data_IF_614054443669
#
_entry.id   IF_614054443669
#
_cell.length_a   1.000
_cell.length_b   1.000
_cell.length_c   1.000
_cell.angle_alpha   90.00
_cell.angle_beta   90.00
_cell.angle_gamma   90.00
#
_symmetry.space_group_name_H-M   'P 1'
#
loop_
_entity.id
_entity.type
_entity.pdbx_description
1 polymer ?
#
# COMPACT_ATOMS: atom_id res chain seq x y z
N UNK A 1 70.37 21.40 -56.80
CA UNK A 1 69.71 20.94 -56.35
C UNK A 1 69.05 20.97 -55.13
N UNK A 2 68.53 22.24 -54.32
CA UNK A 2 67.69 22.37 -53.06
C UNK A 2 66.67 22.45 -53.23
N UNK A 3 65.90 22.66 -54.38
CA UNK A 3 64.15 22.99 -54.97
C UNK A 3 63.02 21.81 -54.93
N UNK A 4 64.03 20.81 -55.04
CA UNK A 4 62.90 19.57 -55.27
C UNK A 4 62.04 19.15 -53.98
N UNK A 5 62.80 19.42 -52.71
CA UNK A 5 62.19 18.52 -51.76
C UNK A 5 61.26 19.73 -50.94
N UNK A 6 61.20 21.12 -51.07
CA UNK A 6 60.37 21.78 -50.28
C UNK A 6 59.13 21.40 -50.82
N UNK A 7 58.96 21.39 -52.05
CA UNK A 7 57.05 20.88 -52.50
C UNK A 7 56.58 19.79 -52.14
N UNK A 8 57.57 18.66 -51.93
CA UNK A 8 57.22 17.31 -51.01
C UNK A 8 56.49 17.76 -49.29
N UNK A 9 57.26 18.64 -48.79
CA UNK A 9 56.93 19.05 -47.48
C UNK A 9 55.61 19.76 -47.35
N UNK A 10 55.31 20.95 -48.58
CA UNK A 10 54.26 21.67 -48.80
C UNK A 10 52.88 20.50 -48.92
N UNK A 11 53.40 19.66 -49.64
CA UNK A 11 52.14 18.78 -49.82
C UNK A 11 51.71 17.90 -48.69
N UNK A 12 52.49 17.44 -48.28
CA UNK A 12 52.53 16.29 -47.00
C UNK A 12 51.83 17.18 -46.16
N UNK A 13 52.24 18.90 -45.66
CA UNK A 13 51.35 19.31 -44.74
C UNK A 13 49.66 19.36 -44.99
N UNK A 14 49.78 19.69 -46.88
CA UNK A 14 48.36 19.97 -46.73
C UNK A 14 47.51 18.90 -46.83
N UNK A 15 48.02 17.68 -47.16
CA UNK A 15 47.68 16.09 -46.79
C UNK A 15 47.26 15.89 -45.33
N UNK A 16 48.53 16.43 -44.39
CA UNK A 16 47.69 16.54 -42.68
C UNK A 16 46.91 17.08 -42.56
N UNK A 17 46.75 18.57 -43.07
CA UNK A 17 45.38 19.44 -42.67
C UNK A 17 44.38 19.16 -43.14
N UNK A 18 44.77 18.41 -44.79
CA UNK A 18 42.78 17.89 -45.32
C UNK A 18 42.81 16.63 -44.83
N UNK A 19 43.57 15.68 -43.96
CA UNK A 19 43.21 14.51 -43.48
C UNK A 19 42.43 14.98 -41.82
N UNK A 20 43.01 15.80 -41.26
CA UNK A 20 42.62 16.24 -40.02
C UNK A 20 41.16 16.65 -40.39
N UNK A 21 40.74 17.60 -41.37
CA UNK A 21 39.33 18.58 -41.60
C UNK A 21 38.72 17.22 -41.78
N UNK A 22 39.01 16.52 -42.55
CA UNK A 22 38.29 14.91 -42.91
C UNK A 22 38.08 14.51 -42.17
N UNK A 23 38.37 14.19 -40.83
CA UNK A 23 38.61 12.81 -39.70
C UNK A 23 37.88 14.26 -39.21
N UNK A 24 38.03 15.26 -38.79
CA UNK A 24 36.63 16.20 -37.33
C UNK A 24 35.10 16.18 -38.21
N UNK A 25 35.06 16.50 -39.53
CA UNK A 25 33.89 16.10 -40.34
C UNK A 25 33.19 15.05 -39.79
N UNK A 26 34.04 14.02 -40.52
CA UNK A 26 33.64 12.51 -40.27
C UNK A 26 32.97 12.04 -38.51
N UNK A 27 33.81 12.42 -37.32
CA UNK A 27 33.42 12.46 -36.07
C UNK A 27 32.27 13.22 -35.60
N UNK A 28 31.79 14.14 -36.03
CA UNK A 28 31.06 15.33 -36.22
C UNK A 28 29.77 14.65 -36.69
N UNK A 29 29.91 13.83 -38.03
CA UNK A 29 28.83 13.42 -38.68
C UNK A 29 28.24 11.99 -38.11
N UNK A 30 28.90 11.58 -37.60
CA UNK A 30 29.02 9.79 -36.74
C UNK A 30 28.36 10.45 -35.48
N UNK A 31 28.48 11.69 -34.72
CA UNK A 31 27.90 11.90 -33.52
C UNK A 31 26.29 12.55 -33.58
N UNK A 32 25.94 13.41 -34.92
CA UNK A 32 24.94 13.69 -35.13
C UNK A 32 24.04 12.65 -35.58
N UNK A 33 24.27 11.48 -36.46
CA UNK A 33 23.52 10.34 -36.85
C UNK A 33 23.32 9.67 -35.19
N UNK A 34 24.37 9.09 -34.52
CA UNK A 34 23.72 8.64 -32.95
C UNK A 34 23.33 9.79 -32.50
N UNK A 35 23.09 10.64 -32.46
CA UNK A 35 21.89 11.53 -31.75
C UNK A 35 20.57 11.59 -32.34
N UNK A 36 20.46 11.82 -33.31
CA UNK A 36 19.06 12.05 -34.68
C UNK A 36 18.64 10.19 -33.99
N UNK A 37 19.41 9.22 -34.28
CA UNK A 37 19.24 8.09 -33.94
C UNK A 37 18.65 7.41 -32.56
N UNK A 38 19.48 8.04 -31.55
CA UNK A 38 18.67 8.01 -30.03
C UNK A 38 17.60 8.62 -30.07
N UNK A 39 17.12 10.14 -30.51
CA UNK A 39 16.15 10.94 -30.31
C UNK A 39 15.20 10.29 -31.01
N UNK A 40 15.17 9.27 -32.23
CA UNK A 40 14.14 8.37 -32.68
C UNK A 40 13.83 7.75 -32.16
N UNK A 41 14.69 6.77 -31.21
CA UNK A 41 14.58 5.41 -30.68
C UNK A 41 13.81 5.86 -29.10
N UNK A 42 14.06 7.52 -28.62
CA UNK A 42 13.57 7.74 -27.34
C UNK A 42 11.82 8.08 -27.74
N UNK A 43 11.68 8.29 -28.65
CA UNK A 43 10.58 9.12 -28.98
C UNK A 43 9.59 7.87 -29.44
N UNK A 44 10.39 6.46 -29.91
CA UNK A 44 9.33 5.09 -30.23
C UNK A 44 9.41 4.43 -28.91
N UNK A 45 10.63 4.42 -27.82
CA UNK A 45 10.23 3.78 -26.97
C UNK A 45 9.37 4.78 -25.65
N UNK A 46 9.29 5.96 -26.02
CA UNK A 46 7.68 6.63 -25.08
C UNK A 46 6.50 5.90 -25.76
N UNK A 47 6.41 5.96 -26.79
CA UNK A 47 4.94 5.54 -27.39
C UNK A 47 5.00 4.16 -27.32
N UNK A 48 5.84 3.34 -27.45
CA UNK A 48 5.66 1.97 -27.41
C UNK A 48 4.99 1.57 -25.63
N UNK A 49 5.80 2.54 -24.63
CA UNK A 49 5.68 2.69 -23.24
C UNK A 49 3.83 3.08 -23.26
N UNK A 50 3.25 3.74 -23.87
CA UNK A 50 2.14 4.71 -23.53
C UNK A 50 1.05 3.25 -24.63
N UNK A 51 1.81 2.63 -24.93
CA UNK A 51 0.42 1.59 -26.26
C UNK A 51 0.86 0.55 -25.24
N UNK A 52 1.44 -0.21 -24.51
CA UNK A 52 1.19 -0.57 -22.95
C UNK A 52 0.62 -0.47 -22.03
N UNK A 53 0.36 1.11 -22.08
CA UNK A 53 -0.61 1.48 -21.14
C UNK A 53 -2.44 1.32 -21.65
N UNK A 54 -2.47 1.76 -23.14
CA UNK A 54 -3.42 1.54 -23.74
C UNK A 54 -3.98 0.16 -23.58
N UNK A 55 -3.34 -0.70 -23.87
CA UNK A 55 -3.38 -2.12 -23.86
C UNK A 55 -3.44 -2.69 -22.28
N UNK A 56 -3.17 -1.95 -21.55
CA UNK A 56 -3.68 -2.43 -20.06
C UNK A 56 -5.14 -1.98 -19.76
N UNK A 57 -5.55 -0.86 -20.44
CA UNK A 57 -6.77 0.03 -20.15
C UNK A 57 -7.78 -1.00 -20.75
N UNK A 58 -7.23 -1.51 -21.77
CA UNK A 58 -8.06 -1.98 -22.83
C UNK A 58 -8.83 -3.26 -22.46
N UNK A 59 -7.72 -4.14 -21.99
CA UNK A 59 -8.32 -4.97 -21.06
C UNK A 59 -9.00 -4.72 -19.87
N UNK A 60 -8.90 -3.69 -18.98
CA UNK A 60 -9.31 -3.95 -17.71
C UNK A 60 -10.73 -3.02 -18.48
N UNK A 61 -10.93 -2.67 -19.32
CA UNK A 61 -12.19 -2.05 -20.00
C UNK A 61 -13.52 -3.73 -20.32
N UNK A 62 -12.24 -4.26 -21.06
CA UNK A 62 -12.85 -5.63 -21.73
C UNK A 62 -13.45 -6.20 -20.05
N UNK A 63 -12.74 -6.68 -19.42
CA UNK A 63 -13.06 -7.57 -18.25
C UNK A 63 -14.72 -7.14 -17.99
N UNK A 64 -14.46 -5.55 -17.17
CA UNK A 64 -15.44 -5.20 -16.68
C UNK A 64 -17.00 -4.81 -17.25
N UNK A 65 -16.41 -5.44 -19.07
CA UNK A 65 -18.10 -5.28 -19.75
C UNK A 65 -18.10 -6.89 -19.99
N UNK A 66 -17.53 -7.89 -19.32
CA UNK A 66 -18.18 -9.09 -19.29
C UNK A 66 -19.40 -8.93 -18.42
N UNK A 67 -20.28 -10.04 -18.57
CA UNK A 67 -21.46 -10.61 -17.83
C UNK A 67 -21.40 -10.39 -16.30
N UNK A 68 -19.96 -11.09 -16.14
CA UNK A 68 -19.85 -11.28 -14.86
C UNK A 68 -19.32 -10.38 -13.83
N UNK A 69 -18.71 -8.96 -14.24
CA UNK A 69 -17.96 -8.36 -13.52
C UNK A 69 -16.73 -8.32 -13.65
N UNK A 70 -15.88 -7.53 -12.31
CA UNK A 70 -14.64 -8.12 -11.84
C UNK A 70 -14.51 -9.08 -10.82
N UNK A 71 -13.25 -9.70 -10.66
CA UNK A 71 -13.15 -10.71 -9.57
C UNK A 71 -13.30 -12.62 -9.97
N UNK A 72 -13.42 -12.58 -11.08
CA UNK A 72 -13.70 -13.76 -11.93
C UNK A 72 -12.14 -14.59 -12.49
N UNK A 73 -12.07 -15.49 -12.80
CA UNK A 73 -11.14 -16.37 -13.27
C UNK A 73 -10.51 -15.38 -14.37
N UNK A 74 -11.11 -15.09 -14.91
CA UNK A 74 -10.84 -14.40 -16.54
C UNK A 74 -10.26 -12.84 -15.82
N UNK A 75 -10.13 -12.27 -14.47
CA UNK A 75 -9.25 -11.48 -14.26
C UNK A 75 -7.90 -11.93 -13.89
N UNK A 76 -7.38 -13.16 -13.51
CA UNK A 76 -6.03 -13.55 -13.00
C UNK A 76 -5.03 -12.91 -14.80
N UNK A 77 -5.70 -12.83 -15.83
CA UNK A 77 -5.19 -12.41 -17.27
C UNK A 77 -4.70 -10.90 -16.75
N UNK A 78 -5.60 -10.30 -16.60
CA UNK A 78 -5.01 -8.95 -16.11
C UNK A 78 -3.82 -8.93 -15.49
N UNK A 79 -3.78 -9.77 -14.20
CA UNK A 79 -2.31 -9.59 -13.14
C UNK A 79 -1.10 -10.32 -13.57
N UNK A 80 -0.88 -11.41 -14.42
CA UNK A 80 -0.34 -11.98 -14.87
C UNK A 80 -0.65 -12.78 -16.23
N UNK A 81 -0.26 -12.38 -17.15
CA UNK A 81 -0.40 -12.98 -18.64
C UNK A 81 0.66 -12.57 -19.56
N UNK A 82 1.51 -13.47 -19.88
CA UNK A 82 3.52 -13.20 -20.67
C UNK A 82 2.98 -12.76 -21.96
N UNK A 83 1.67 -14.21 -22.70
CA UNK A 83 1.19 -13.44 -24.01
C UNK A 83 0.74 -12.48 -24.72
N UNK A 84 0.36 -11.38 -23.31
CA UNK A 84 -0.31 -10.32 -23.41
C UNK A 84 0.49 -8.92 -23.28
N UNK A 85 1.67 -9.46 -22.43
CA UNK A 85 2.46 -8.65 -21.89
C UNK A 85 3.77 -8.41 -21.94
N UNK A 86 4.39 -9.76 -22.15
CA UNK A 86 5.71 -9.76 -22.28
C UNK A 86 6.08 -9.58 -24.20
N UNK A 87 7.45 -9.10 -23.99
CA UNK A 87 7.65 -8.66 -25.44
C UNK A 87 6.85 -8.25 -26.72
N UNK A 88 5.19 -8.01 -26.41
CA UNK A 88 4.69 -7.16 -27.11
C UNK A 88 4.97 -6.67 -28.51
N UNK A 89 5.19 -7.27 -30.02
CA UNK A 89 5.96 -6.48 -31.02
C UNK A 89 4.57 -5.38 -31.74
N UNK A 90 5.39 -4.11 -31.46
CA UNK A 90 4.52 -2.94 -32.11
C UNK A 90 5.62 -1.97 -33.02
N UNK A 91 4.95 -2.47 -34.44
CA UNK A 91 5.81 -1.69 -35.93
C UNK A 91 7.42 -1.90 -35.32
N UNK A 92 8.05 -1.21 -35.14
CA UNK A 92 9.55 -1.56 -35.46
C UNK A 92 9.93 -1.77 -33.87
N UNK A 93 9.46 -2.10 -32.86
CA UNK A 93 9.79 -2.07 -31.52
C UNK A 93 8.78 -3.34 -30.74
N UNK A 94 9.08 -3.27 -29.33
CA UNK A 94 8.70 -4.23 -28.35
C UNK A 94 8.26 -3.53 -27.42
N UNK A 95 7.13 -3.47 -26.41
CA UNK A 95 7.26 -3.22 -25.26
C UNK A 95 6.62 -4.42 -24.26
N UNK A 96 6.52 -4.11 -22.75
CA UNK A 96 6.58 -5.02 -22.09
C UNK A 96 5.85 -4.47 -20.76
N UNK A 97 4.57 -4.76 -20.48
CA UNK A 97 4.05 -4.78 -18.65
C UNK A 97 4.39 -5.44 -17.53
N UNK A 98 5.03 -5.28 -16.61
CA UNK A 98 5.59 -6.01 -16.01
C UNK A 98 5.73 -4.91 -14.51
N UNK A 99 5.53 -6.05 -13.26
CA UNK A 99 6.06 -5.80 -12.24
C UNK A 99 7.20 -6.62 -11.68
N UNK A 100 7.51 -6.37 -10.61
CA UNK A 100 9.18 -7.47 -10.15
C UNK A 100 8.40 -8.09 -8.97
N UNK A 101 8.71 -9.48 -9.41
CA UNK A 101 8.28 -10.55 -8.25
C UNK A 101 8.45 -10.12 -6.55
N UNK A 102 7.36 -10.48 -6.35
CA UNK A 102 7.21 -10.96 -4.82
C UNK A 102 8.22 -11.36 -4.09
N UNK A 103 9.12 -10.81 -2.75
CA UNK A 103 9.90 -11.78 -2.16
C UNK A 103 9.01 -12.94 -1.65
N UNK A 104 7.66 -12.87 -1.57
CA UNK A 104 6.95 -13.92 -0.79
C UNK A 104 6.07 -15.15 -2.30
N UNK A 105 6.39 -14.65 -3.20
CA UNK A 105 6.21 -15.39 -4.49
C UNK A 105 7.31 -16.73 -5.14
N UNK A 106 6.70 -17.63 -4.93
CA UNK A 106 7.21 -19.13 -5.87
C UNK A 106 7.34 -19.30 -6.90
N UNK A 107 6.91 -18.59 -7.60
CA UNK A 107 6.68 -18.57 -9.23
C UNK A 107 7.91 -18.86 -9.89
N UNK A 108 9.19 -18.80 -9.19
CA UNK A 108 10.35 -19.18 -10.71
C UNK A 108 10.64 -18.13 -11.24
N UNK A 109 9.83 -17.01 -11.89
CA UNK A 109 10.39 -16.04 -13.12
C UNK A 109 10.79 -14.54 -11.75
N UNK A 110 11.56 -13.93 -12.22
CA UNK A 110 11.97 -12.72 -11.82
C UNK A 110 11.00 -11.20 -11.92
N UNK A 111 10.00 -11.36 -12.74
CA UNK A 111 9.33 -10.61 -13.58
C UNK A 111 8.04 -11.42 -13.76
N UNK A 112 6.74 -10.46 -13.20
CA UNK A 112 5.66 -10.66 -13.42
C UNK A 112 4.75 -9.72 -14.73
N UNK A 113 4.08 -10.61 -15.93
CA UNK A 113 4.00 -9.74 -16.94
C UNK A 113 2.20 -9.47 -16.57
N UNK A 114 2.13 -8.13 -16.56
CA UNK A 114 0.42 -7.51 -16.09
C UNK A 114 0.28 -6.58 -15.04
N UNK A 115 -0.68 -6.42 -14.79
CA UNK A 115 -1.07 -5.19 -13.74
C UNK A 115 -0.49 -5.30 -12.37
N UNK A 116 -0.64 -4.07 -11.57
CA UNK A 116 -0.60 -4.13 -10.52
C UNK A 116 -2.12 -3.53 -9.49
N UNK A 117 -2.93 -4.14 -8.63
CA UNK A 117 -3.65 -3.32 -8.14
C UNK A 117 -2.85 -2.38 -6.90
N UNK A 118 -3.07 -1.14 -6.73
CA UNK A 118 -3.12 -0.38 -6.16
C UNK A 118 -3.48 -0.45 -4.77
N UNK A 119 -4.65 -0.70 -4.82
CA UNK A 119 -5.05 -1.40 -3.02
C UNK A 119 -4.69 -2.26 -2.55
N UNK A 120 -3.43 -2.84 -2.99
CA UNK A 120 -2.47 -3.63 -2.15
C UNK A 120 -1.53 -2.94 -1.41
N UNK A 121 -1.39 -1.43 -1.89
CA UNK A 121 -0.67 -0.98 -1.46
C UNK A 121 -1.01 0.15 -0.23
N UNK A 122 -0.25 0.31 0.59
CA UNK A 122 -0.78 1.51 2.17
C UNK A 122 -0.44 2.61 0.71
N UNK A 123 -1.30 3.59 1.05
CA UNK A 123 -1.45 4.98 0.38
C UNK A 123 -0.20 5.87 1.91
N UNK A 124 0.27 6.29 1.60
CA UNK A 124 1.26 7.50 2.45
C UNK A 124 0.55 8.19 2.59
N UNK A 125 -0.34 9.03 1.75
CA UNK A 125 -0.75 10.48 2.01
C UNK A 125 -1.96 10.22 3.06
N UNK A 126 -2.93 9.01 3.33
CA UNK A 126 -3.71 8.96 3.93
C UNK A 126 -3.55 8.09 5.39
N UNK A 127 -2.43 7.23 5.23
CA UNK A 127 -2.12 6.51 6.40
C UNK A 127 -2.00 6.65 7.61
N UNK A 128 -2.41 6.04 8.89
CA UNK A 128 -2.18 6.87 10.08
C UNK A 128 -0.58 6.55 10.49
N UNK A 129 -0.23 7.30 11.84
CA UNK A 129 0.93 6.71 12.09
C UNK A 129 0.85 5.46 12.44
N UNK A 130 0.05 4.73 13.03
CA UNK A 130 0.15 3.35 13.43
C UNK A 130 0.33 2.22 12.19
N UNK A 131 -0.44 2.97 11.53
CA UNK A 131 -0.36 1.79 9.79
C UNK A 131 0.87 2.26 9.06
N UNK A 132 1.27 3.13 9.01
CA UNK A 132 2.84 3.71 8.88
C UNK A 132 3.89 2.77 9.49
N UNK A 133 3.70 2.70 10.52
CA UNK A 133 4.92 2.00 11.65
C UNK A 133 4.83 0.71 11.52
N UNK A 134 3.62 -0.47 11.06
CA UNK A 134 3.80 -1.66 10.21
C UNK A 134 4.37 -1.33 9.18
N UNK A 135 5.17 -1.38 8.87
CA UNK A 135 6.20 -1.34 7.20
C UNK A 135 7.35 -1.60 8.47
N UNK A 136 7.77 -3.07 7.81
CA UNK A 136 9.56 -3.53 7.91
C UNK A 136 10.59 -2.49 8.44
N UNK A 137 11.41 -2.48 8.95
CA UNK A 137 11.90 -2.01 10.41
C UNK A 137 11.53 -0.57 9.75
N UNK A 138 10.91 -0.02 10.08
CA UNK A 138 9.90 1.19 10.14
C UNK A 138 10.30 2.08 11.64
N UNK A 139 11.18 2.46 11.63
CA UNK A 139 11.27 3.78 13.01
C UNK A 139 10.18 4.36 13.03
N UNK A 140 9.65 4.63 14.32
CA UNK A 140 8.71 5.64 14.97
C UNK A 140 8.92 6.87 14.80
N UNK A 141 9.96 7.29 14.79
CA UNK A 141 10.76 8.87 14.37
C UNK A 141 10.14 9.16 13.22
N UNK A 142 10.67 8.09 12.18
CA UNK A 142 10.53 8.19 10.37
C UNK A 142 9.10 8.27 10.33
N UNK A 143 8.06 7.15 10.71
CA UNK A 143 7.01 7.20 10.84
C UNK A 143 6.39 9.02 10.84
N UNK A 144 6.58 9.12 12.38
CA UNK A 144 6.11 10.54 12.64
C UNK A 144 6.66 11.25 11.85
N UNK A 145 7.77 11.58 11.03
CA UNK A 145 8.12 12.49 10.44
C UNK A 145 7.76 12.56 8.80
N UNK A 146 7.09 11.38 8.59
CA UNK A 146 6.59 11.37 7.55
C UNK A 146 5.02 11.76 7.22
N UNK A 147 5.02 11.87 8.56
CA UNK A 147 3.40 12.52 8.96
C UNK A 147 3.27 14.09 8.82
N UNK A 148 4.28 14.34 9.50
CA UNK A 148 4.40 15.91 9.67
C UNK A 148 4.49 16.40 8.38
N UNK A 149 5.85 15.76 6.98
CA UNK A 149 6.02 15.81 6.25
C UNK A 149 4.80 16.26 5.27
N UNK A 150 3.85 15.50 5.41
CA UNK A 150 2.50 15.77 4.66
C UNK A 150 1.13 16.66 5.20
N UNK A 151 1.29 16.76 6.30
CA UNK A 151 0.03 17.36 7.23
C UNK A 151 0.16 18.97 6.63
N UNK A 152 -0.93 19.75 7.01
CA UNK A 152 -1.15 20.87 6.52
C UNK A 152 -0.05 21.77 7.77
N UNK A 153 -0.01 21.31 9.09
CA UNK A 153 -0.01 22.77 10.36
C UNK A 153 1.10 22.82 10.26
N UNK A 154 2.05 22.89 11.36
CA UNK A 154 3.83 23.21 11.99
C UNK A 154 4.33 22.73 13.14
N UNK A 155 3.31 21.93 13.41
CA UNK A 155 3.33 21.29 14.47
C UNK A 155 4.00 20.18 15.02
N UNK A 156 5.02 19.83 15.38
CA UNK A 156 6.02 18.91 15.07
C UNK A 156 5.51 17.95 15.80
N UNK A 157 5.51 16.98 15.90
CA UNK A 157 4.48 15.70 16.53
C UNK A 157 5.76 14.79 17.37
N UNK A 158 5.43 13.86 18.22
CA UNK A 158 6.63 13.39 18.81
C UNK A 158 7.54 12.44 18.24
N UNK A 159 8.36 12.72 18.22
CA UNK A 159 9.63 12.27 17.35
C UNK A 159 9.85 12.79 16.18
N UNK A 160 8.43 13.49 15.65
CA UNK A 160 7.99 13.79 14.12
C UNK A 160 9.66 14.92 13.62
N UNK A 161 9.09 15.52 12.79
CA UNK A 161 10.16 16.77 12.03
C UNK A 161 9.38 17.56 11.17
N UNK A 162 9.25 18.80 11.58
CA UNK A 162 9.13 20.30 11.09
C UNK A 162 9.75 20.41 10.41
N UNK A 163 9.74 22.43 9.65
CA UNK A 163 10.41 23.18 9.03
C UNK A 163 12.02 23.17 9.65
N UNK A 164 11.85 23.87 10.82
CA UNK A 164 13.24 23.61 11.40
C UNK A 164 14.29 22.71 11.56
N UNK A 165 13.52 21.45 11.45
CA UNK A 165 14.58 20.22 10.86
C UNK A 165 15.58 20.35 9.44
N UNK A 166 14.16 20.59 8.65
CA UNK A 166 14.90 20.43 7.27
C UNK A 166 15.25 21.83 6.82
N UNK A 167 15.07 22.87 7.07
CA UNK A 167 15.81 24.38 6.76
C UNK A 167 17.20 23.91 7.19
N UNK A 168 17.70 23.06 8.39
CA UNK A 168 18.85 23.06 8.95
C UNK A 168 20.32 22.24 8.50
N UNK A 169 19.41 21.52 7.00
CA UNK A 169 20.36 20.51 6.94
C UNK A 169 21.11 21.42 5.42
N UNK A 170 22.20 20.36 4.77
CA UNK A 170 22.99 20.73 4.03
C UNK A 170 22.99 19.93 2.68
N UNK A 171 22.68 19.88 1.70
CA UNK A 171 21.66 21.47 1.42
C UNK A 171 20.51 21.50 2.33
N UNK A 172 19.84 22.87 2.46
CA UNK A 172 18.45 23.12 3.38
C UNK A 172 17.23 22.50 2.40
N UNK A 173 16.27 21.83 2.92
CA UNK A 173 15.18 21.37 2.10
C UNK A 173 14.26 21.94 2.78
N UNK A 174 12.96 22.12 1.99
CA UNK A 174 11.81 22.62 2.82
C UNK A 174 10.69 21.41 2.80
N UNK A 175 10.31 21.68 4.12
CA UNK A 175 8.85 20.50 4.18
C UNK A 175 7.97 21.15 3.52
N UNK A 176 7.18 20.01 2.86
CA UNK A 176 5.58 20.34 1.84
C UNK A 176 4.90 20.84 2.96
N UNK A 177 4.52 20.83 3.53
CA UNK A 177 3.08 20.89 4.41
C UNK A 177 1.84 20.87 3.53
N UNK A 178 1.89 19.31 2.82
CA UNK A 178 0.84 18.66 1.80
C UNK A 178 1.26 17.41 1.53
N UNK A 179 0.14 17.12 0.60
CA UNK A 179 0.64 15.60 0.15
C UNK A 179 1.69 15.32 -0.70
N UNK A 180 2.20 14.58 -0.05
CA UNK A 180 3.60 13.97 -1.15
C UNK A 180 3.07 13.43 -2.64
N UNK A 181 4.09 14.15 -3.42
CA UNK A 181 3.40 13.92 -5.01
C UNK A 181 4.72 13.61 -5.54
N UNK A 182 5.72 13.27 -5.50
CA UNK A 182 6.34 11.74 -5.80
C UNK A 182 7.08 10.64 -5.08
N UNK A 183 6.83 9.33 -5.01
CA UNK A 183 7.64 8.70 -4.34
C UNK A 183 9.06 9.09 -3.88
N UNK A 184 9.57 9.27 -5.01
CA UNK A 184 11.35 9.76 -4.49
C UNK A 184 11.19 10.83 -3.12
N UNK A 185 10.03 11.64 -3.09
CA UNK A 185 10.35 13.08 -2.26
C UNK A 185 10.32 12.22 -0.81
N UNK A 186 9.85 11.26 -0.59
CA UNK A 186 10.44 10.08 0.72
C UNK A 186 11.30 10.36 1.16
N UNK A 187 12.36 10.76 0.41
CA UNK A 187 14.20 10.63 0.43
C UNK A 187 14.54 11.59 1.14
N UNK A 188 13.48 12.80 1.29
CA UNK A 188 13.70 14.18 1.76
C UNK A 188 13.12 14.29 3.18
N UNK A 189 12.32 13.73 3.40
CA UNK A 189 11.82 13.20 5.26
C UNK A 189 12.58 12.85 5.55
N UNK A 190 12.75 13.40 6.67
CA UNK A 190 13.48 12.84 8.34
C UNK A 190 14.16 11.58 8.42
N UNK A 191 15.08 11.11 8.59
CA UNK A 191 15.31 9.16 8.68
C UNK A 191 15.41 8.45 7.99
N UNK A 192 14.12 9.17 6.84
CA UNK A 192 14.19 7.68 5.95
C UNK A 192 15.75 7.82 4.92
N UNK A 193 16.24 6.62 5.19
CA UNK A 193 17.48 6.10 4.47
C UNK A 193 17.36 5.51 3.49
N UNK A 194 17.79 6.04 2.24
CA UNK A 194 17.72 5.28 0.30
C UNK A 194 17.76 3.73 0.58
N UNK A 195 18.48 3.38 1.78
CA UNK A 195 18.42 1.65 1.23
C UNK A 195 17.22 1.44 2.35
N UNK A 196 16.64 1.68 3.29
CA UNK A 196 15.70 1.26 3.89
C UNK A 196 14.40 1.75 2.49
N UNK A 197 14.56 2.57 2.46
CA UNK A 197 13.06 3.11 1.19
C UNK A 197 13.32 2.18 0.11
N UNK A 198 14.29 2.25 -1.16
CA UNK A 198 14.56 1.96 -2.39
C UNK A 198 15.57 0.45 -2.46
N UNK A 199 16.01 -0.44 -0.77
CA UNK A 199 16.54 -1.24 -0.92
C UNK A 199 17.23 -1.64 -2.17
N UNK A 200 17.44 -2.86 -2.46
CA UNK A 200 18.40 -3.11 -3.91
C UNK A 200 17.78 -2.03 -4.98
N UNK A 201 16.19 -1.91 -5.26
CA UNK A 201 16.25 -1.45 -6.43
C UNK A 201 16.59 0.53 -6.91
N UNK A 202 17.57 0.52 -6.40
CA UNK A 202 18.55 1.95 -6.68
C UNK A 202 17.77 2.63 -7.62
N UNK A 203 17.69 2.57 -8.56
CA UNK A 203 17.03 3.16 -9.49
C UNK A 203 16.03 3.34 -9.70
N UNK A 204 15.08 2.75 -8.95
CA UNK A 204 13.38 2.40 -8.97
C UNK A 204 13.18 2.47 -9.75
N UNK A 205 13.24 1.15 -10.97
CA UNK A 205 12.60 0.84 -12.62
C UNK A 205 12.27 -0.89 -12.21
N UNK A 206 12.01 -1.46 -10.73
CA UNK A 206 11.58 -2.39 -10.20
C UNK A 206 12.21 -3.73 -11.54
N UNK A 207 13.63 -3.81 -11.51
CA UNK A 207 14.42 -4.40 -12.70
C UNK A 207 16.04 -4.91 -12.00
N UNK A 208 16.27 -5.82 -11.66
CA UNK A 208 17.23 -6.58 -11.11
C UNK A 208 18.57 -6.11 -12.07
N UNK A 209 19.28 -4.95 -11.85
CA UNK A 209 20.34 -4.73 -12.72
C UNK A 209 21.53 -5.53 -12.02
N UNK A 210 22.67 -5.51 -12.89
CA UNK A 210 23.65 -6.25 -12.76
C UNK A 210 24.97 -5.42 -11.43
N UNK A 211 24.66 -4.66 -11.09
CA UNK A 211 24.93 -3.68 -9.80
C UNK A 211 23.93 -3.99 -8.54
N UNK A 212 23.02 -4.59 -8.69
CA UNK A 212 21.72 -5.18 -7.89
C UNK A 212 21.68 -6.54 -7.45
N UNK A 213 22.95 -7.59 -7.97
CA UNK A 213 22.71 -8.84 -7.73
C UNK A 213 24.23 -9.39 -7.89
N UNK A 214 25.06 -8.50 -7.42
CA UNK A 214 26.66 -8.28 -6.73
C UNK A 214 27.20 -8.95 -5.65
N UNK A 215 26.12 -8.83 -5.00
CA UNK A 215 26.59 -9.00 -3.44
C UNK A 215 27.14 -7.29 -3.14
N UNK A 216 28.36 -7.60 -2.26
CA UNK A 216 29.17 -6.19 -2.31
C UNK A 216 30.17 -5.57 -2.96
N UNK A 217 29.87 -6.32 -4.32
CA UNK A 217 31.08 -5.87 -4.84
C UNK A 217 30.75 -4.27 -5.75
N UNK A 218 29.58 -4.14 -5.77
CA UNK A 218 29.41 -2.80 -6.03
C UNK A 218 28.05 -2.32 -4.99
N UNK A 219 27.52 -0.70 -5.13
CA UNK A 219 26.51 -0.39 -4.72
C UNK A 219 25.47 -0.60 -5.38
N UNK A 220 24.00 -0.54 -4.72
CA UNK A 220 23.33 -0.87 -3.55
C UNK A 220 24.44 -2.13 -2.76
N UNK A 221 24.23 -2.09 -1.84
CA UNK A 221 24.70 -3.73 -0.88
C UNK A 221 23.10 -4.76 -1.35
N UNK A 222 23.56 -5.46 -1.57
CA UNK A 222 22.61 -6.49 -2.23
C UNK A 222 23.30 -8.09 -1.83
N UNK A 223 22.15 -8.81 -1.52
CA UNK A 223 22.56 -10.05 -0.73
C UNK A 223 23.13 -11.47 -2.06
N UNK A 224 22.97 -10.72 -3.26
CA UNK A 224 23.61 -11.68 -4.35
C UNK A 224 22.88 -12.43 -4.95
N UNK A 225 21.53 -12.13 -4.55
CA UNK A 225 20.51 -13.48 -5.21
C UNK A 225 20.05 -12.83 -6.84
N UNK A 226 18.84 -13.43 -6.95
CA UNK A 226 17.74 -12.56 -8.13
C UNK A 226 16.74 -12.83 -7.83
N UNK A 227 16.41 -11.74 -6.96
CA UNK A 227 14.86 -11.13 -6.28
C UNK A 227 15.45 -9.95 -6.33
N UNK A 228 14.65 -8.83 -6.25
CA UNK A 228 14.67 -7.72 -6.13
C UNK A 228 13.91 -7.32 -4.48
N UNK A 229 14.59 -7.04 -3.74
CA UNK A 229 14.06 -7.12 -2.37
C UNK A 229 14.46 -5.85 -2.22
N UNK A 230 13.13 -5.21 -2.90
CA UNK A 230 12.80 -3.55 -3.14
C UNK A 230 12.41 -3.02 -1.43
N UNK A 231 13.12 -1.64 -0.91
CA UNK A 231 12.38 -1.23 0.14
C UNK A 231 11.07 -0.78 0.25
N UNK A 232 10.92 0.05 1.37
CA UNK A 232 9.12 0.42 1.42
C UNK A 232 8.75 0.92 0.30
N UNK A 233 9.10 1.10 -0.65
CA UNK A 233 8.95 1.38 -2.35
C UNK A 233 7.77 0.65 -2.96
N UNK A 234 8.18 -0.81 -2.30
CA UNK A 234 6.91 -1.62 -2.69
C UNK A 234 6.25 -2.11 -2.55
N UNK A 235 5.88 -1.08 -1.37
CA UNK A 235 4.79 -1.57 -0.22
C UNK A 235 3.99 -0.56 0.28
N UNK A 236 3.72 1.24 -0.60
CA UNK A 236 3.40 2.19 -0.69
C UNK A 236 3.35 2.86 -1.91
N UNK A 237 1.74 3.72 -1.70
CA UNK A 237 1.55 4.23 -2.95
C UNK A 237 1.44 5.43 -2.57
N UNK A 238 0.97 6.70 -3.28
CA UNK A 238 0.69 8.10 -3.19
C UNK A 238 -0.66 8.35 -3.24
N UNK A 239 -1.36 7.85 -3.76
CA UNK A 239 -2.95 7.69 -3.77
C UNK A 239 -3.22 6.41 -4.49
N UNK A 240 -4.40 5.65 -3.27
CA UNK A 240 -5.17 4.59 -4.13
C UNK A 240 -6.66 4.97 -3.64
N UNK A 241 -7.24 4.66 -4.23
CA UNK A 241 -8.68 5.10 -4.29
C UNK A 241 -9.81 3.67 -4.99
N UNK A 242 -10.45 3.37 -4.08
CA UNK A 242 -11.66 2.52 -4.08
C UNK A 242 -13.15 3.23 -4.58
N UNK A 243 -13.37 3.21 -5.44
CA UNK A 243 -14.82 3.37 -5.24
C UNK A 243 -16.28 2.28 -4.92
N UNK A 244 -16.98 2.92 -4.25
CA UNK A 244 -18.08 2.09 -3.19
C UNK A 244 -18.67 1.69 -4.11
N UNK A 245 -18.18 0.63 -5.03
CA UNK A 245 -18.69 0.05 -6.17
C UNK A 245 -18.68 -1.74 -6.00
N UNK A 246 -19.43 -2.45 -5.77
CA UNK A 246 -19.32 -3.60 -6.13
C UNK A 246 -19.15 -4.19 -7.91
N UNK A 247 -18.74 -5.33 -7.83
CA UNK A 247 -18.21 -5.75 -8.72
C UNK A 247 -18.50 -5.56 -10.12
N UNK A 248 -20.06 -5.55 -10.07
CA UNK A 248 -20.84 -5.11 -11.46
C UNK A 248 -21.12 -3.32 -11.35
N UNK A 249 -20.14 -2.41 -10.51
CA UNK A 249 -20.30 -0.67 -10.78
C UNK A 249 -21.33 -0.24 -9.99
N UNK A 250 -22.18 -1.31 -9.17
CA UNK A 250 -23.62 -0.46 -8.52
C UNK A 250 -22.91 -0.70 -7.31
N UNK A 251 -23.61 0.32 -6.23
CA UNK A 251 -23.26 0.97 -4.78
C UNK A 251 -23.37 -0.39 -4.05
N UNK A 252 -22.10 -0.32 -3.42
CA UNK A 252 -21.70 -1.56 -2.56
C UNK A 252 -22.85 -1.24 -0.86
N UNK A 253 -23.11 -2.70 -1.04
CA UNK A 253 -24.42 -2.49 0.44
C UNK A 253 -23.20 -2.23 1.77
N UNK A 254 -23.83 -1.09 2.34
CA UNK A 254 -23.42 -0.43 3.99
C UNK A 254 -24.05 -1.36 4.75
N UNK A 255 -23.00 -2.53 5.24
CA UNK A 255 -23.10 -3.25 6.40
C UNK A 255 -23.96 -2.89 7.64
N UNK A 256 -22.94 -1.11 7.75
CA UNK A 256 -23.62 -0.85 9.09
C UNK A 256 -25.20 -0.59 9.10
N UNK A 257 -25.94 -0.41 7.92
CA UNK A 257 -27.37 0.00 7.86
C UNK A 257 -27.97 -0.96 7.10
N UNK A 258 -27.93 -1.78 6.39
CA UNK A 258 -28.67 -3.13 5.50
C UNK A 258 -29.26 -3.96 6.32
N UNK A 259 -30.41 -3.97 5.81
CA UNK A 259 -31.50 -4.93 6.15
C UNK A 259 -31.31 -6.30 5.58
N UNK A 260 -31.68 -7.28 6.36
CA UNK A 260 -31.91 -8.79 6.43
C UNK A 260 -32.05 -8.75 4.68
N UNK A 261 -33.07 -8.09 4.20
CA UNK A 261 -33.43 -8.61 2.80
C UNK A 261 -32.02 -8.03 1.78
N UNK A 262 -31.82 -6.74 1.92
CA UNK A 262 -30.58 -6.33 1.33
C UNK A 262 -29.51 -7.21 1.20
N UNK A 263 -28.87 -7.70 2.72
CA UNK A 263 -28.09 -8.62 2.65
C UNK A 263 -28.27 -9.90 1.72
N UNK A 264 -29.11 -10.41 1.68
CA UNK A 264 -29.88 -11.72 1.08
C UNK A 264 -30.12 -11.37 -0.65
N UNK A 265 -30.18 -10.16 -0.99
CA UNK A 265 -30.00 -9.94 -2.35
C UNK A 265 -28.44 -9.94 -2.74
N UNK A 266 -28.02 -10.04 -2.10
CA UNK A 266 -26.47 -10.38 -2.46
C UNK A 266 -26.14 -12.17 -2.67
N UNK A 267 -25.81 -12.04 -4.28
CA UNK A 267 -25.34 -13.73 -4.14
C UNK A 267 -24.20 -14.23 -3.80
N UNK A 268 -25.29 -15.46 -2.97
CA UNK A 268 -24.05 -16.29 -1.82
C UNK A 268 -24.35 -16.11 -0.60
N UNK A 269 -25.53 -15.05 -0.02
CA UNK A 269 -25.98 -14.90 1.23
C UNK A 269 -27.42 -15.26 1.23
N UNK A 270 -27.79 -16.45 1.67
CA UNK A 270 -29.15 -16.69 2.33
C UNK A 270 -29.72 -15.91 3.26
N UNK A 271 -30.87 -16.13 3.58
CA UNK A 271 -31.85 -15.02 4.44
C UNK A 271 -31.33 -15.84 5.85
N UNK A 272 -31.58 -16.46 6.02
CA UNK A 272 -30.80 -17.39 7.42
C UNK A 272 -29.73 -16.45 7.69
N UNK A 273 -28.50 -16.57 6.94
CA UNK A 273 -27.00 -15.97 7.19
C UNK A 273 -27.11 -14.38 7.07
N UNK A 274 -28.12 -13.69 6.52
CA UNK A 274 -28.36 -12.25 6.27
C UNK A 274 -29.04 -11.50 7.98
N UNK A 275 -29.72 -12.64 8.34
CA UNK A 275 -30.79 -12.25 9.55
C UNK A 275 -29.31 -12.54 10.83
N UNK A 276 -28.72 -13.65 10.58
CA UNK A 276 -27.57 -13.75 11.73
C UNK A 276 -26.60 -12.65 11.54
N UNK A 277 -26.44 -11.99 10.43
CA UNK A 277 -25.29 -10.95 10.47
C UNK A 277 -25.92 -10.00 11.20
N UNK A 278 -27.33 -9.62 10.59
CA UNK A 278 -28.17 -7.73 11.00
C UNK A 278 -28.16 -8.33 13.07
N UNK A 279 -28.48 -9.55 13.58
CA UNK A 279 -28.08 -10.07 14.94
C UNK A 279 -27.24 -9.52 15.40
N UNK A 280 -26.16 -9.94 14.63
CA UNK A 280 -24.64 -9.92 15.13
C UNK A 280 -24.18 -8.62 15.26
N UNK A 281 -24.47 -7.98 14.09
CA UNK A 281 -24.42 -6.55 14.10
C UNK A 281 -25.10 -5.76 15.20
N UNK A 282 -26.33 -5.64 15.89
CA UNK A 282 -26.97 -4.82 16.34
C UNK A 282 -26.27 -5.92 18.08
N UNK A 283 -25.65 -7.03 18.32
CA UNK A 283 -25.42 -7.50 19.54
C UNK A 283 -23.77 -7.18 19.86
N UNK A 284 -23.12 -7.63 18.76
CA UNK A 284 -21.81 -6.96 19.04
C UNK A 284 -21.38 -5.57 18.11
N UNK A 285 -21.47 -5.36 17.26
CA UNK A 285 -21.17 -4.48 16.44
C UNK A 285 -20.60 -4.76 15.09
N UNK A 286 -20.33 -4.08 14.12
CA UNK A 286 -19.32 -4.59 13.29
C UNK A 286 -18.33 -3.27 13.33
N UNK A 287 -16.96 -3.64 13.42
CA UNK A 287 -15.67 -2.68 13.18
C UNK A 287 -15.31 -2.92 11.47
N UNK A 288 -15.25 -3.92 11.23
CA UNK A 288 -14.42 -4.45 9.91
C UNK A 288 -15.73 -5.70 8.85
N UNK A 289 -15.03 -5.52 7.87
CA UNK A 289 -15.71 -6.98 7.28
C UNK A 289 -15.18 -8.32 7.74
N UNK A 290 -13.98 -8.09 8.37
CA UNK A 290 -13.30 -9.11 8.85
C UNK A 290 -14.14 -10.24 9.96
N UNK A 291 -15.03 -9.46 10.74
CA UNK A 291 -16.07 -9.39 11.60
C UNK A 291 -16.89 -10.60 11.32
N UNK A 292 -17.29 -10.10 9.78
CA UNK A 292 -18.32 -11.56 9.25
C UNK A 292 -18.00 -12.77 9.41
N UNK A 293 -16.40 -13.12 9.47
CA UNK A 293 -15.71 -14.41 9.53
C UNK A 293 -16.10 -15.18 10.70
N UNK A 294 -16.79 -14.20 11.94
CA UNK A 294 -16.91 -14.48 13.20
C UNK A 294 -18.49 -14.75 13.43
N UNK A 295 -19.16 -14.52 12.51
CA UNK A 295 -20.59 -14.28 12.56
C UNK A 295 -21.06 -15.98 12.56
N UNK A 296 -22.47 -16.04 13.52
CA UNK A 296 -22.54 -17.37 13.98
C UNK A 296 -24.05 -17.32 14.15
N UNK A 297 -24.84 -17.97 13.76
CA UNK A 297 -26.38 -17.93 14.33
C UNK A 297 -26.49 -17.80 15.51
N UNK A 298 -27.10 -16.71 16.23
CA UNK A 298 -26.92 -16.65 17.85
C UNK A 298 -27.97 -17.55 17.58
N UNK A 299 -27.98 -18.78 19.09
CA UNK A 299 -29.25 -20.02 19.14
C UNK A 299 -30.30 -18.85 20.14
N UNK A 300 -30.83 -18.90 20.17
CA UNK A 300 -32.24 -18.19 20.65
C UNK A 300 -31.88 -17.76 22.35
N UNK A 301 -32.03 -16.62 22.55
CA UNK A 301 -31.67 -16.41 24.16
C UNK A 301 -32.73 -16.86 24.66
N UNK A 302 -31.99 -17.77 25.75
CA UNK A 302 -32.13 -18.74 27.00
C UNK A 302 -32.98 -17.78 28.05
N UNK A 303 -32.80 -16.26 27.88
CA UNK A 303 -33.59 -15.58 28.96
C UNK A 303 -34.75 -15.63 29.15
N UNK A 304 -35.59 -15.16 27.47
CA UNK A 304 -36.42 -15.07 26.53
C UNK A 304 -37.99 -16.05 27.54
N UNK A 305 -37.49 -17.27 28.20
CA UNK A 305 -38.17 -18.21 28.45
C UNK A 305 -38.54 -18.05 30.14
N UNK A 306 -37.95 -17.06 30.74
CA UNK A 306 -37.61 -17.38 32.22
C UNK A 306 -39.41 -16.91 32.55
N UNK A 307 -39.95 -15.96 32.10
CA UNK A 307 -41.47 -15.28 32.74
C UNK A 307 -42.64 -15.59 31.92
N UNK A 308 -42.50 -16.73 31.74
CA UNK A 308 -43.89 -17.13 31.25
C UNK A 308 -44.48 -18.34 32.09
N UNK A 309 -44.55 -18.15 33.12
CA UNK A 309 -45.21 -19.99 33.82
C UNK A 309 -45.15 -19.82 35.38
N UNK A 310 -45.95 -18.36 35.54
CA UNK A 310 -46.96 -18.83 36.89
C UNK A 310 -48.42 -17.68 36.83
N UNK A 311 -49.37 -18.00 36.04
CA UNK A 311 -50.77 -17.55 36.14
C UNK A 311 -51.56 -18.19 36.58
N UNK A 312 -52.32 -18.84 37.37
CA UNK A 312 -53.90 -19.31 37.03
C UNK A 312 -54.22 -20.13 38.37
N UNK A 313 -54.21 -19.81 39.54
CA UNK A 313 -55.32 -20.74 40.17
C UNK A 313 -55.66 -19.43 41.54
N UNK A 314 -56.60 -18.75 41.24
CA UNK A 314 -57.33 -17.98 42.60
C UNK A 314 -58.71 -19.05 43.13
N UNK A 315 -58.87 -19.41 43.60
CA UNK A 315 -59.56 -20.28 44.19
C UNK A 315 -59.92 -20.29 45.85
N UNK A 316 -61.12 -19.36 46.58
CA UNK A 316 -60.60 -18.79 47.99
C UNK A 316 -61.31 -19.85 48.36
N UNK A 317 -60.98 -19.99 49.61
CA UNK A 317 -61.34 -20.14 51.28
C UNK A 317 -60.86 -19.18 52.05
N UNK A 318 -61.84 -18.55 52.79
CA UNK A 318 -61.54 -17.74 53.63
C UNK A 318 -61.67 -19.00 55.06
N UNK A 319 -60.48 -18.83 56.02
CA UNK A 319 -60.77 -19.21 57.01
C UNK A 319 -60.01 -18.50 58.51
N UNK A 320 -60.87 -18.25 59.75
CA UNK A 320 -60.26 -17.36 61.02
C UNK A 320 -59.42 -18.42 61.81
N UNK A 321 -58.81 -17.59 62.49
CA UNK A 321 -57.82 -18.16 63.27
C UNK A 321 -56.33 -17.13 63.84
N UNK A 322 -56.80 -16.74 65.14
CA UNK A 322 -55.32 -15.48 65.63
C UNK A 322 -54.37 -16.26 66.14
N UNK A 323 -53.29 -15.62 66.28
CA UNK A 323 -52.84 -14.89 67.99
C UNK A 323 -51.37 -14.88 68.42
N UNK A 324 -51.78 -13.74 68.38
CA UNK A 324 -50.31 -13.13 69.75
C UNK A 324 -48.35 -13.58 69.23
N UNK A 325 -47.92 -12.16 69.60
CA UNK A 325 -46.76 -12.26 70.65
C UNK A 325 -45.85 -11.02 69.69
N UNK A 326 -46.02 -9.76 70.34
CA UNK A 326 -44.81 -9.22 70.90
C UNK A 326 -43.65 -9.59 71.05
N UNK A 327 -42.65 -8.73 70.31
CA UNK A 327 -41.79 -8.29 71.61
C UNK A 327 -40.85 -7.26 71.19
N UNK A 328 -40.89 -6.04 71.31
CA UNK A 328 -39.81 -5.06 71.75
C UNK A 328 -38.18 -5.32 71.73
N UNK A 329 -37.70 -4.26 71.10
CA UNK A 329 -36.56 -3.66 71.56
C UNK A 329 -35.01 -3.37 71.55
N UNK A 330 -34.92 -2.26 71.05
CA UNK A 330 -33.65 -1.52 71.77
C UNK A 330 -32.35 -1.36 70.15
N UNK A 331 -32.42 -0.38 70.11
CA UNK A 331 -31.40 0.58 70.56
C UNK A 331 -29.94 0.07 70.05
N UNK A 332 -29.21 0.86 69.48
CA UNK A 332 -27.58 0.87 69.82
C UNK A 332 -26.95 1.41 69.16
N UNK A 333 -26.97 2.46 68.77
CA UNK A 333 -25.46 3.22 68.00
C UNK A 333 -24.55 3.57 68.79
N UNK A 334 -23.19 3.42 68.15
CA UNK A 334 -21.59 3.95 68.39
C UNK A 334 -20.87 3.50 67.17
N UNK A 335 -19.92 5.05 66.92
CA UNK A 335 -19.07 5.13 65.83
C UNK A 335 -17.68 4.64 66.88
N UNK A 336 -16.39 5.01 65.53
CA UNK A 336 -15.39 5.35 66.23
C UNK A 336 -14.55 4.82 66.07
N UNK A 337 -13.27 4.38 65.66
CA UNK A 337 -12.01 5.05 65.70
C UNK A 337 -10.84 3.67 65.71
N UNK A 338 -9.84 4.08 64.30
CA UNK A 338 -8.46 4.33 64.53
C UNK A 338 -7.47 3.47 64.60
N UNK A 339 -6.42 3.79 63.71
CA UNK A 339 -4.97 3.32 63.74
C UNK A 339 -4.29 2.21 63.15
N UNK A 340 -3.58 1.97 62.56
CA UNK A 340 -2.56 0.70 62.07
C UNK A 340 -1.73 1.41 61.00
N UNK A 341 -0.39 2.24 60.77
CA UNK A 341 0.52 2.11 59.88
C UNK A 341 1.39 0.89 60.05
N UNK A 342 2.08 0.10 59.03
CA UNK A 342 3.10 -0.26 58.54
C UNK A 342 3.55 -0.62 57.79
N UNK A 343 4.60 0.31 57.64
CA UNK A 343 5.84 -0.27 56.15
C UNK A 343 6.48 -1.18 56.92
N UNK A 344 7.48 -1.87 55.64
CA UNK A 344 8.48 -1.73 55.28
C UNK A 344 9.06 -2.62 54.47
N UNK A 345 9.82 -2.60 53.58
CA UNK A 345 11.01 -4.22 53.45
C UNK A 345 10.77 -4.36 51.87
N UNK A 346 11.69 -3.97 51.15
CA UNK A 346 12.72 -4.04 50.34
C UNK A 346 12.68 -5.54 49.97
N UNK A 347 13.09 -5.69 48.60
CA UNK A 347 14.11 -6.57 47.81
C UNK A 347 14.01 -6.05 46.43
#
# INVERSE_FOLDING_TARGET
MRERGSALIVVLWCVVVLSTIAYSSLRVARLDLRVAKNYGDRVQARYLAIAGLEKAKAMIHDVRTRENGLGTQGDRDLYDNPDQFRDVELGRGKYRVFRSRRPDDRSGEDLVYGLTDEERFLDINRADLAEIQKLPDMDVSVAASIVDWRDADSNESEGGAEAFAYESRRPPAWIRNGPIETMRELLLVQGVQPENFLGEDHDADGLLSPSERDGEASFPSDNGDSILDAGWIQFVSLETGVRDLDRFGEPRVDLAYATAEDLAAIDGIDMELAEAIVEWREFRGLESVADLLDVQALEENPDANANNGNGGNNDGNANNGGNNGDNSGGNGNTEANGNGDNGNGDN
#
